data_IF_134211324679
#
_entry.id   IF_134211324679
#
_cell.length_a   1.000
_cell.length_b   1.000
_cell.length_c   1.000
_cell.angle_alpha   90.00
_cell.angle_beta   90.00
_cell.angle_gamma   90.00
#
_symmetry.space_group_name_H-M   'P 1'
#
loop_
_entity.id
_entity.type
_entity.pdbx_description
1 polymer ?
#
# COMPACT_ATOMS: atom_id res chain seq x y z
N UNK A 1 0.24 -9.71 13.20
CA UNK A 1 -1.06 -9.81 13.42
C UNK A 1 -1.93 -8.58 13.20
N UNK A 2 -2.23 -9.05 11.77
CA UNK A 2 -3.46 -8.15 11.30
C UNK A 2 -4.54 -8.81 12.37
N UNK A 3 -5.37 -7.08 12.90
CA UNK A 3 -6.61 -7.05 13.39
C UNK A 3 -7.97 -7.62 12.41
N UNK A 4 -9.38 -8.49 13.16
CA UNK A 4 -9.57 -8.93 12.66
C UNK A 4 -10.33 -7.82 11.32
N UNK A 5 -10.70 -6.71 11.28
CA UNK A 5 -10.40 -5.30 10.10
C UNK A 5 -9.92 -5.83 9.08
N UNK A 6 -8.42 -6.06 9.24
CA UNK A 6 -7.13 -6.15 8.13
C UNK A 6 -7.94 -7.38 7.36
N UNK A 7 -8.34 -8.17 7.80
CA UNK A 7 -8.46 -10.07 7.34
C UNK A 7 -9.71 -10.05 6.33
N UNK A 8 -10.97 -8.99 7.22
CA UNK A 8 -11.89 -8.74 6.48
C UNK A 8 -11.98 -8.70 5.06
N UNK A 9 -11.02 -7.19 5.03
CA UNK A 9 -10.62 -6.29 4.35
C UNK A 9 -9.97 -7.44 3.06
N UNK A 10 -9.08 -8.33 3.50
CA UNK A 10 -8.57 -9.10 2.20
C UNK A 10 -9.38 -10.65 1.81
N UNK A 11 -10.54 -10.61 2.82
CA UNK A 11 -11.56 -11.47 2.27
C UNK A 11 -12.31 -10.78 1.07
N UNK A 12 -12.78 -9.54 1.51
CA UNK A 12 -13.43 -9.10 0.77
C UNK A 12 -12.37 -8.74 -0.80
N UNK A 13 -11.40 -8.21 -0.86
CA UNK A 13 -10.54 -7.72 -1.54
C UNK A 13 -10.16 -9.29 -2.87
N UNK A 14 -10.41 -10.14 -2.31
CA UNK A 14 -10.10 -11.53 -2.68
C UNK A 14 -11.27 -11.83 -3.72
N UNK A 15 -12.64 -11.45 -3.11
CA UNK A 15 -13.81 -12.13 -3.96
C UNK A 15 -13.96 -10.90 -5.04
N UNK A 16 -13.62 -9.81 -4.77
CA UNK A 16 -13.59 -8.52 -5.87
C UNK A 16 -12.66 -9.49 -7.09
N UNK A 17 -11.65 -10.03 -6.69
CA UNK A 17 -10.17 -10.20 -7.76
C UNK A 17 -11.13 -11.63 -8.48
N UNK A 18 -10.98 -12.89 -7.66
CA UNK A 18 -12.35 -13.68 -8.27
C UNK A 18 -13.31 -13.33 -9.02
N UNK A 19 -13.97 -12.16 -8.45
CA UNK A 19 -14.87 -12.04 -9.74
C UNK A 19 -14.39 -11.51 -11.14
N UNK A 20 -13.26 -11.18 -10.96
CA UNK A 20 -12.77 -10.37 -12.40
C UNK A 20 -12.48 -8.56 -12.25
N UNK A 21 -12.76 -8.66 -10.72
CA UNK A 21 -12.21 -7.19 -10.69
C UNK A 21 -10.89 -6.80 -10.44
N UNK A 22 -10.66 -5.61 -9.92
CA UNK A 22 -9.58 -5.02 -9.71
C UNK A 22 -9.54 -4.17 -8.35
N UNK A 23 -8.76 -4.27 -7.55
CA UNK A 23 -8.56 -3.80 -5.90
C UNK A 23 -7.31 -2.73 -6.43
N UNK A 24 -7.44 -1.84 -5.57
CA UNK A 24 -6.43 -0.87 -4.91
C UNK A 24 -6.32 -1.35 -3.54
N UNK A 25 -4.49 -1.24 -3.18
CA UNK A 25 -3.87 -1.72 -1.89
C UNK A 25 -2.62 -0.46 -1.74
N UNK A 26 -2.39 -0.34 -0.93
CA UNK A 26 -1.42 0.52 0.19
C UNK A 26 -0.47 -0.91 0.87
N UNK A 27 0.36 -1.44 0.02
CA UNK A 27 1.15 -2.45 0.91
C UNK A 27 1.64 -1.81 1.96
N UNK A 28 2.36 -1.08 2.33
CA UNK A 28 2.65 -0.12 3.40
C UNK A 28 1.05 -0.28 5.20
N UNK A 29 0.28 0.22 4.40
CA UNK A 29 -1.09 -0.20 5.07
C UNK A 29 -1.43 1.06 5.84
N UNK A 30 -0.57 1.68 5.94
CA UNK A 30 -0.63 3.18 6.50
C UNK A 30 -0.17 4.23 5.82
N UNK A 31 -0.25 5.75 5.82
CA UNK A 31 0.31 6.66 5.15
C UNK A 31 1.68 6.76 5.46
N UNK A 32 2.67 7.01 5.07
CA UNK A 32 4.18 7.53 4.82
C UNK A 32 3.99 8.69 6.03
N UNK A 33 4.74 8.78 7.20
CA UNK A 33 4.69 9.86 7.96
C UNK A 33 6.00 10.81 7.75
N UNK A 34 6.67 10.47 6.57
CA UNK A 34 8.13 11.36 6.08
C UNK A 34 7.82 11.71 4.84
N UNK A 35 7.29 11.06 4.05
CA UNK A 35 7.25 11.13 2.53
C UNK A 35 8.49 9.49 1.61
N UNK A 36 8.64 9.03 3.16
CA UNK A 36 9.95 8.11 2.73
C UNK A 36 8.70 6.35 2.09
N UNK A 37 9.40 5.78 1.47
CA UNK A 37 8.71 4.10 1.69
C UNK A 37 8.92 3.17 2.29
N UNK A 38 8.04 2.65 3.10
CA UNK A 38 8.17 2.10 4.56
C UNK A 38 7.84 0.42 4.17
N UNK A 39 8.16 -0.86 4.45
CA UNK A 39 7.72 -2.07 4.57
C UNK A 39 6.60 -2.47 4.23
N UNK A 40 6.41 -3.03 3.00
CA UNK A 40 4.85 -3.43 2.56
C UNK A 40 4.71 -4.49 3.63
N UNK A 41 3.45 -5.28 4.22
CA UNK A 41 2.50 -6.42 4.52
C UNK A 41 2.60 -7.02 3.74
N UNK A 42 3.04 -8.71 3.85
CA UNK A 42 2.51 -9.74 3.27
C UNK A 42 1.20 -9.68 2.48
N UNK A 43 0.01 -9.23 2.65
CA UNK A 43 -1.36 -9.08 2.51
C UNK A 43 -1.50 -9.38 0.80
N UNK A 44 -1.21 -8.38 0.03
CA UNK A 44 -0.55 -8.40 -1.23
C UNK A 44 0.02 -9.52 -1.92
N UNK A 45 0.74 -10.11 -1.15
CA UNK A 45 1.06 -11.65 -1.60
C UNK A 45 0.36 -12.54 -1.85
N UNK A 46 -0.28 -11.97 -0.57
CA UNK A 46 -1.14 -13.28 -0.06
C UNK A 46 -2.36 -13.44 -1.30
N UNK A 47 -2.64 -12.18 -1.35
CA UNK A 47 -4.15 -12.09 -2.42
C UNK A 47 -3.31 -12.54 -3.79
N UNK A 48 -2.44 -12.60 -4.39
CA UNK A 48 -2.01 -12.73 -5.43
C UNK A 48 -1.54 -14.14 -5.80
N UNK A 49 -0.88 -14.97 -5.19
CA UNK A 49 -1.25 -16.13 -4.97
C UNK A 49 -2.06 -16.51 -4.63
N UNK A 50 -3.67 -16.02 -3.92
CA UNK A 50 -4.47 -16.76 -3.38
C UNK A 50 -5.75 -16.82 -4.72
N UNK A 51 -5.43 -15.83 -5.95
CA UNK A 51 -7.00 -15.67 -6.84
C UNK A 51 -5.53 -15.33 -8.28
N UNK A 52 -4.13 -15.81 -8.40
CA UNK A 52 -3.58 -15.65 -9.38
C UNK A 52 -3.81 -14.17 -9.97
N UNK A 53 -4.20 -13.09 -9.58
CA UNK A 53 -3.94 -11.78 -10.21
C UNK A 53 -3.15 -11.27 -9.83
N UNK A 54 -2.10 -10.43 -11.20
CA UNK A 54 -1.21 -9.86 -11.81
C UNK A 54 -1.56 -8.36 -10.61
N UNK A 55 0.13 -8.47 -9.73
CA UNK A 55 -0.01 -7.09 -9.37
C UNK A 55 0.91 -5.88 -10.11
N UNK A 56 0.31 -5.25 -10.37
CA UNK A 56 0.68 -3.57 -11.47
C UNK A 56 1.12 -2.82 -10.25
N UNK A 57 2.21 -2.45 -9.71
CA UNK A 57 3.09 -1.53 -9.40
C UNK A 57 2.38 -0.02 -9.56
N UNK A 58 1.74 0.75 -8.62
CA UNK A 58 1.55 2.22 -9.38
C UNK A 58 2.16 2.81 -8.03
N UNK A 59 2.62 4.04 -8.28
CA UNK A 59 3.97 5.02 -7.53
C UNK A 59 2.53 6.33 -8.30
N UNK A 60 2.21 7.17 -6.93
CA UNK A 60 1.77 8.61 -6.81
C UNK A 60 2.76 9.53 -6.36
N UNK A 61 3.30 10.46 -7.09
CA UNK A 61 4.56 11.42 -7.15
C UNK A 61 3.91 12.50 -6.51
N UNK A 62 4.55 13.56 -6.05
CA UNK A 62 3.89 14.80 -5.48
C UNK A 62 2.55 14.59 -4.81
N UNK A 63 2.27 13.86 -4.04
CA UNK A 63 1.20 13.44 -3.32
C UNK A 63 1.37 14.50 -1.83
N UNK A 64 2.54 14.07 -1.32
CA UNK A 64 2.88 14.63 -0.14
C UNK A 64 3.04 16.39 -0.66
N UNK A 65 3.62 16.70 -1.11
CA UNK A 65 3.45 18.17 -1.42
C UNK A 65 1.80 18.51 -1.81
N UNK A 66 1.29 17.85 -2.20
CA UNK A 66 -0.26 18.24 -2.50
C UNK A 66 -1.31 18.22 -1.30
N UNK A 67 -0.46 17.15 -0.36
CA UNK A 67 -1.43 17.05 0.89
C UNK A 67 -0.73 17.05 1.81
N UNK A 68 -0.08 17.39 2.66
CA UNK A 68 1.31 17.46 3.91
C UNK A 68 0.06 16.72 4.66
N UNK A 69 0.89 15.67 5.53
CA UNK A 69 0.29 15.64 6.88
C UNK A 69 0.21 16.37 8.00
N UNK A 70 -1.32 16.73 8.47
CA UNK A 70 -2.10 17.49 9.51
C UNK A 70 -2.75 18.45 8.30
N UNK A 71 -2.12 18.59 7.19
CA UNK A 71 -2.86 19.49 6.31
C UNK A 71 -4.36 19.33 6.32
N UNK A 72 -5.38 20.10 6.60
CA UNK A 72 -6.70 19.35 6.17
C UNK A 72 -7.02 19.76 4.59
N UNK A 73 -6.47 20.99 4.29
CA UNK A 73 -6.85 21.45 2.84
C UNK A 73 -5.60 21.08 2.05
N UNK A 74 -5.95 20.86 0.77
CA UNK A 74 -4.70 20.14 -0.26
C UNK A 74 -4.63 21.47 -0.73
N UNK A 75 -3.16 21.61 -1.15
CA UNK A 75 -2.15 22.62 -1.76
C UNK A 75 -2.70 22.03 -3.29
N UNK A 76 -3.73 23.00 -3.95
CA UNK A 76 -4.31 23.45 -4.80
C UNK A 76 -2.72 23.40 -6.61
N UNK A 77 -3.19 23.08 -7.31
CA UNK A 77 -1.93 23.05 -8.77
C UNK A 77 -1.06 22.83 -8.43
N UNK A 78 -0.65 21.82 -7.89
CA UNK A 78 0.42 20.86 -7.35
C UNK A 78 0.33 19.82 -8.52
N UNK A 79 1.73 19.57 -9.21
CA UNK A 79 1.03 18.43 -10.31
C UNK A 79 1.42 16.75 -9.16
N UNK A 80 0.25 16.31 -9.60
CA UNK A 80 0.57 14.60 -9.32
C UNK A 80 0.73 13.95 -10.53
N UNK A 81 1.88 13.22 -10.33
CA UNK A 81 1.94 11.78 -11.68
C UNK A 81 1.72 10.59 -11.15
N UNK A 82 1.09 9.95 -11.90
CA UNK A 82 0.99 8.53 -11.65
C UNK A 82 1.92 7.88 -12.90
N UNK A 83 2.56 6.75 -11.76
CA UNK A 83 3.76 5.51 -12.44
C UNK A 83 3.26 4.86 -12.11
N UNK A 84 3.24 3.97 -13.71
CA UNK A 84 2.51 2.09 -13.34
C UNK A 84 3.77 1.45 -13.67
N UNK A 85 3.85 0.17 -13.44
CA UNK A 85 4.75 -0.86 -13.41
C UNK A 85 4.61 -1.72 -14.45
N UNK A 86 4.95 -2.55 -14.64
CA UNK A 86 5.04 -3.96 -15.28
C UNK A 86 3.89 -4.61 -14.35
N UNK A 87 3.04 -5.50 -14.97
CA UNK A 87 2.27 -6.61 -14.16
C UNK A 87 3.26 -7.65 -13.69
N UNK A 88 3.37 -7.93 -12.10
CA UNK A 88 4.01 -9.14 -11.58
C UNK A 88 3.14 -10.49 -11.75
N UNK A 89 3.76 -11.62 -12.12
CA UNK A 89 2.88 -12.59 -12.10
C UNK A 89 3.48 -13.46 -11.14
N UNK A 90 2.94 -14.57 -10.16
CA UNK A 90 3.45 -15.61 -9.44
C UNK A 90 2.97 -16.72 -9.81
N UNK A 91 2.11 -16.90 -10.64
CA UNK A 91 1.45 -18.31 -11.14
C UNK A 91 2.16 -19.29 -10.81
N UNK A 92 3.61 -19.30 -10.58
CA UNK A 92 4.46 -20.98 -10.60
C UNK A 92 4.66 -21.01 -9.02
N UNK A 93 3.76 -19.85 -8.16
CA UNK A 93 4.11 -20.27 -7.11
C UNK A 93 2.86 -20.17 -5.66
N UNK A 94 1.87 -20.66 -6.76
CA UNK A 94 0.63 -20.92 -6.20
C UNK A 94 0.71 -21.81 -4.86
N UNK A 95 1.54 -22.95 -5.11
CA UNK A 95 1.51 -23.88 -4.08
C UNK A 95 1.93 -23.28 -3.00
N UNK A 96 2.87 -22.33 -2.84
CA UNK A 96 3.81 -22.14 -1.85
C UNK A 96 2.62 -20.59 -0.68
N UNK A 97 1.83 -20.72 -0.89
CA UNK A 97 0.62 -19.39 -0.59
C UNK A 97 0.67 -19.12 0.91
N UNK A 98 1.27 -20.40 1.59
CA UNK A 98 1.54 -20.02 3.01
C UNK A 98 2.91 -19.84 3.94
N UNK A 99 3.51 -20.08 2.39
CA UNK A 99 5.10 -20.08 2.91
C UNK A 99 5.54 -18.59 3.18
N UNK A 100 5.96 -18.25 4.53
CA UNK A 100 6.23 -16.87 5.06
C UNK A 100 7.17 -16.46 4.03
N UNK A 101 8.37 -16.88 4.01
CA UNK A 101 9.46 -16.50 2.44
C UNK A 101 9.20 -15.72 1.68
N UNK A 102 8.22 -17.34 1.08
CA UNK A 102 7.61 -16.95 -0.35
C UNK A 102 6.77 -15.73 -0.17
N UNK A 103 6.04 -15.35 0.50
CA UNK A 103 5.40 -14.25 0.76
C UNK A 103 5.85 -12.81 1.26
N UNK A 104 6.91 -13.36 1.85
CA UNK A 104 8.33 -12.09 1.93
C UNK A 104 8.85 -11.90 1.02
N UNK A 105 9.28 -12.31 0.08
CA UNK A 105 9.98 -12.16 -0.79
C UNK A 105 9.54 -11.35 -2.34
N UNK A 106 7.79 -12.26 -2.69
CA UNK A 106 6.90 -11.46 -3.45
C UNK A 106 6.57 -9.69 -3.02
N UNK A 107 6.26 -9.58 -1.45
CA UNK A 107 6.10 -8.47 -1.18
C UNK A 107 7.43 -7.38 -1.44
N UNK A 108 8.86 -7.60 -1.21
CA UNK A 108 9.88 -7.40 -1.45
C UNK A 108 10.24 -6.74 -2.98
N UNK A 109 9.77 -7.35 -3.54
CA UNK A 109 9.74 -7.75 -5.00
C UNK A 109 9.19 -6.34 -5.27
N UNK A 110 7.74 -5.96 -5.44
CA UNK A 110 6.59 -5.21 -5.26
C UNK A 110 7.27 -4.27 -4.70
N UNK A 111 7.87 -3.89 -3.25
CA UNK A 111 8.35 -2.77 -2.82
C UNK A 111 9.83 -1.80 -3.85
N UNK A 112 10.51 -2.64 -4.49
CA UNK A 112 11.46 -2.62 -4.71
C UNK A 112 10.77 -1.88 -6.37
N UNK A 113 10.03 -2.06 -6.89
CA UNK A 113 9.21 -1.71 -8.12
C UNK A 113 8.61 -0.45 -7.71
N UNK A 114 8.01 -0.17 -6.56
CA UNK A 114 7.57 1.06 -6.35
C UNK A 114 8.62 2.03 -5.65
N UNK A 115 9.97 1.26 -5.20
CA UNK A 115 10.65 2.49 -5.04
C UNK A 115 11.46 2.93 -6.76
N UNK A 116 11.75 1.94 -7.14
CA UNK A 116 12.01 2.40 -8.37
C UNK A 116 11.20 3.23 -9.40
N UNK A 117 10.14 3.51 -9.54
CA UNK A 117 8.80 3.97 -10.04
C UNK A 117 8.73 5.53 -8.98
N UNK A 118 9.33 5.70 -7.69
CA UNK A 118 8.76 6.80 -6.94
C UNK A 118 9.93 7.69 -7.00
N UNK A 119 10.80 6.92 -6.90
CA UNK A 119 12.30 7.62 -6.85
C UNK A 119 12.26 7.54 -5.37
N UNK A 120 11.72 6.86 -3.92
CA UNK A 120 11.63 7.16 -2.55
C UNK A 120 12.37 6.56 -2.33
N UNK A 121 12.83 7.10 -1.09
CA UNK A 121 14.28 6.26 0.13
C UNK A 121 13.04 5.52 0.55
N UNK A 122 13.81 3.72 0.39
CA UNK A 122 12.83 3.07 1.11
C UNK A 122 13.74 2.37 2.73
N UNK A 123 12.73 1.92 3.51
CA UNK A 123 13.25 1.84 4.96
C UNK A 123 12.69 0.67 5.16
N UNK A 124 13.33 -0.65 5.71
CA UNK A 124 13.50 -1.54 5.97
C UNK A 124 12.61 -1.86 7.58
N UNK A 125 11.42 -0.98 7.26
CA UNK A 125 10.83 -1.21 8.94
C UNK A 125 9.77 -0.95 8.71
N UNK A 126 8.52 -1.44 9.21
CA UNK A 126 7.27 -0.97 9.40
C UNK A 126 7.04 0.36 9.68
N UNK A 127 5.89 1.53 9.05
CA UNK A 127 5.31 2.38 9.29
C UNK A 127 4.86 2.86 10.61
N UNK A 128 4.92 3.59 11.68
CA UNK A 128 4.14 3.71 12.84
C UNK A 128 3.24 4.42 12.50
N UNK A 129 2.09 3.55 13.42
CA UNK A 129 0.60 3.90 12.83
C UNK A 129 0.12 5.56 14.09
N UNK A 130 1.06 5.50 14.86
CA UNK A 130 0.74 6.18 15.91
C UNK A 130 1.04 8.09 15.31
N UNK A 131 1.37 8.28 14.36
CA UNK A 131 1.84 9.25 13.89
C UNK A 131 0.63 10.27 12.53
N UNK A 132 -0.14 9.30 12.72
CA UNK A 132 -1.35 9.81 11.73
C UNK A 132 -2.88 10.04 12.32
N UNK A 133 -3.03 9.32 13.47
CA UNK A 133 -4.42 9.09 13.92
C UNK A 133 -4.06 10.27 15.49
N UNK A 134 -2.82 10.62 15.78
CA UNK A 134 -2.63 11.77 16.42
C UNK A 134 -3.14 13.02 16.12
N UNK A 135 -2.65 13.15 14.85
CA UNK A 135 -2.98 14.48 13.72
C UNK A 135 -4.16 14.65 13.45
N UNK A 136 -4.61 13.53 13.25
CA UNK A 136 -6.58 13.70 12.95
C UNK A 136 -6.99 14.22 14.36
N UNK A 137 -6.80 13.56 15.29
CA UNK A 137 -7.30 13.65 16.66
C UNK A 137 -7.41 15.00 16.91
N UNK A 138 -6.73 16.17 16.94
CA UNK A 138 -5.76 17.09 17.58
C UNK A 138 -7.02 18.09 16.87
N UNK A 139 -7.62 18.87 16.27
CA UNK A 139 -8.79 19.49 15.51
C UNK A 139 -9.96 19.50 16.32
N UNK A 140 -10.02 19.98 17.41
CA UNK A 140 -11.63 20.34 17.71
C UNK A 140 -12.54 20.90 16.67
N UNK A 141 -13.56 20.14 16.02
CA UNK A 141 -14.81 21.11 14.99
C UNK A 141 -15.05 22.56 15.74
N UNK A 142 -14.31 23.49 15.16
CA UNK A 142 -15.30 24.60 15.30
C UNK A 142 -16.46 24.48 14.24
N UNK A 143 -17.75 24.33 15.00
CA UNK A 143 -19.05 25.03 14.58
C UNK A 143 -18.86 26.42 14.78
N UNK A 144 -19.38 27.37 13.79
CA UNK A 144 -19.64 28.81 14.01
C UNK A 144 -20.70 28.54 13.18
#
# INVERSE_FOLDING_TARGET
>A
EGGSASQRSLETARDVLLSGGAFGIYPEGTRSPDGRLYKGHTGIARLALQTMAPIIPVAMIGTKEAQPIGQVKPNFFMPITVAFGKPLTYDHLVDEADDRQVLRSITDEVMYELRELSGQEYLNQYAKRKDTDDAMAAEPAKVA
#
